data_IF_499082901269
#
_entry.id   IF_499082901269
#
_cell.length_a   1.000
_cell.length_b   1.000
_cell.length_c   1.000
_cell.angle_alpha   90.00
_cell.angle_beta   90.00
_cell.angle_gamma   90.00
#
_symmetry.space_group_name_H-M   'P 1'
#
loop_
_entity.id
_entity.type
_entity.pdbx_description
1 polymer ?
#
# COMPACT_ATOMS: atom_id res chain seq x y z
N UNK A 1 -19.88 -60.58 52.06
CA UNK A 1 -21.34 -60.61 52.57
C UNK A 1 -21.17 -59.85 54.46
N UNK A 2 -21.78 -58.91 54.20
CA UNK A 2 -22.47 -58.40 55.48
C UNK A 2 -21.99 -58.60 56.83
N UNK A 3 -21.46 -57.18 57.68
CA UNK A 3 -22.71 -56.69 58.33
C UNK A 3 -23.18 -55.18 58.42
N UNK A 4 -23.56 -54.84 59.24
CA UNK A 4 -23.73 -53.60 60.52
C UNK A 4 -23.48 -52.15 60.06
N UNK A 5 -24.17 -51.49 60.89
CA UNK A 5 -24.13 -50.52 61.77
C UNK A 5 -24.00 -48.74 60.68
N UNK A 6 -24.05 -47.66 61.32
CA UNK A 6 -24.62 -46.80 62.65
C UNK A 6 -25.03 -45.56 62.10
N UNK A 7 -26.16 -44.86 62.82
CA UNK A 7 -26.05 -43.99 63.91
C UNK A 7 -25.33 -42.65 63.89
N UNK A 8 -26.04 -41.83 64.48
CA UNK A 8 -25.31 -40.41 65.15
C UNK A 8 -25.31 -39.33 64.19
N UNK A 9 -25.34 -38.27 64.14
CA UNK A 9 -26.00 -36.98 65.40
C UNK A 9 -25.41 -35.94 64.51
N UNK A 10 -26.67 -34.78 64.16
CA UNK A 10 -27.20 -33.64 64.97
C UNK A 10 -26.48 -32.76 65.27
N UNK A 11 -26.31 -31.25 64.93
CA UNK A 11 -26.35 -29.91 65.47
C UNK A 11 -25.19 -29.26 65.67
N UNK A 12 -24.87 -27.78 64.59
CA UNK A 12 -25.18 -26.70 65.00
C UNK A 12 -24.01 -25.54 65.16
N UNK A 13 -23.89 -24.32 64.82
CA UNK A 13 -23.44 -23.47 65.31
C UNK A 13 -22.25 -22.93 64.77
N UNK A 14 -22.52 -21.20 64.05
CA UNK A 14 -22.36 -20.16 64.24
C UNK A 14 -20.98 -19.73 63.59
N UNK A 15 -20.74 -18.73 63.23
CA UNK A 15 -20.45 -17.16 63.15
C UNK A 15 -18.80 -17.28 63.19
N UNK A 16 -18.41 -16.08 62.14
CA UNK A 16 -17.82 -14.81 62.00
C UNK A 16 -17.86 -14.52 60.51
N UNK A 17 -18.39 -13.46 59.84
CA UNK A 17 -18.18 -11.93 60.10
C UNK A 17 -16.74 -11.73 58.99
N UNK A 18 -16.80 -10.80 58.13
CA UNK A 18 -17.50 -10.01 57.74
C UNK A 18 -16.49 -9.17 56.58
N UNK A 19 -16.85 -9.04 55.61
CA UNK A 19 -16.58 -7.85 54.76
C UNK A 19 -17.47 -7.30 53.60
N UNK A 20 -18.71 -6.80 53.47
CA UNK A 20 -18.78 -5.71 52.92
C UNK A 20 -19.18 -5.71 51.53
N UNK A 21 -19.70 -5.11 50.34
CA UNK A 21 -20.96 -4.77 50.74
C UNK A 21 -22.07 -4.21 49.49
N UNK A 22 -22.58 -4.38 49.26
CA UNK A 22 -23.75 -4.13 48.62
C UNK A 22 -24.34 -4.29 46.94
N UNK A 23 -25.10 -4.88 46.95
CA UNK A 23 -25.93 -5.18 45.49
C UNK A 23 -27.60 -4.26 45.88
N UNK A 24 -27.52 -3.47 44.84
CA UNK A 24 -29.07 -2.50 45.24
C UNK A 24 -30.24 -3.21 44.95
N UNK A 25 -30.97 -2.62 45.24
CA UNK A 25 -32.77 -2.57 45.18
C UNK A 25 -33.31 -1.32 45.60
N UNK A 26 -33.89 -0.34 45.07
CA UNK A 26 -34.32 0.67 45.07
C UNK A 26 -34.15 2.04 46.09
N UNK A 27 -34.29 3.47 45.01
CA UNK A 27 -34.26 4.63 45.84
C UNK A 27 -34.94 5.39 44.31
N UNK A 28 -36.11 6.21 44.58
CA UNK A 28 -36.58 7.21 44.01
C UNK A 28 -35.67 8.80 44.05
N UNK A 29 -35.55 9.66 42.69
CA UNK A 29 -35.57 10.67 42.28
C UNK A 29 -34.04 11.19 42.87
N UNK A 30 -33.45 11.76 41.62
CA UNK A 30 -32.97 13.27 41.48
C UNK A 30 -32.37 13.50 40.08
N UNK A 31 -32.95 14.14 39.45
CA UNK A 31 -32.74 15.03 38.56
C UNK A 31 -30.86 15.70 38.76
N UNK A 32 -30.00 15.01 37.23
CA UNK A 32 -28.69 15.84 36.97
C UNK A 32 -29.08 16.03 35.77
N UNK A 33 -28.47 18.23 35.26
CA UNK A 33 -28.85 18.05 34.14
C UNK A 33 -27.35 17.69 33.63
N UNK A 34 -27.37 16.82 32.44
CA UNK A 34 -26.55 16.54 31.23
C UNK A 34 -26.12 17.79 30.55
N UNK A 35 -25.05 18.62 31.21
CA UNK A 35 -24.41 19.64 30.23
C UNK A 35 -23.22 19.24 29.43
N UNK A 36 -24.68 18.66 28.12
CA UNK A 36 -24.27 18.44 26.87
C UNK A 36 -23.75 20.23 26.52
N UNK A 37 -22.46 20.64 26.47
CA UNK A 37 -22.15 21.94 25.97
C UNK A 37 -20.46 21.37 25.58
N UNK A 38 -20.13 21.59 24.41
CA UNK A 38 -18.84 21.86 23.73
C UNK A 38 -18.26 20.70 23.28
N UNK A 39 -18.38 19.86 23.25
CA UNK A 39 -17.87 18.08 22.47
C UNK A 39 -18.52 18.05 21.05
N UNK A 40 -19.83 17.64 20.92
CA UNK A 40 -20.86 17.16 19.40
C UNK A 40 -20.47 18.53 18.35
N UNK A 41 -20.74 19.87 18.80
CA UNK A 41 -20.46 21.29 18.22
C UNK A 41 -19.05 20.92 17.34
N UNK A 42 -17.96 20.76 18.50
CA UNK A 42 -16.45 20.84 17.87
C UNK A 42 -16.56 19.74 17.09
N UNK A 43 -16.77 18.23 17.45
CA UNK A 43 -16.23 17.32 16.66
C UNK A 43 -17.41 17.30 15.09
N UNK A 44 -17.93 17.92 15.26
CA UNK A 44 -19.14 17.98 14.25
C UNK A 44 -18.40 18.92 13.10
N UNK A 45 -18.18 20.31 13.67
CA UNK A 45 -17.18 21.32 13.61
C UNK A 45 -16.27 20.90 12.46
N UNK A 46 -15.64 20.28 13.39
CA UNK A 46 -14.15 19.51 12.70
C UNK A 46 -14.31 18.01 11.34
N UNK A 47 -15.32 17.67 11.79
CA UNK A 47 -15.57 16.60 10.82
C UNK A 47 -16.32 17.37 9.45
N UNK A 48 -17.32 18.35 9.72
CA UNK A 48 -17.62 19.23 8.22
C UNK A 48 -16.43 20.31 8.10
N UNK A 49 -15.50 20.44 8.97
CA UNK A 49 -14.12 21.03 8.24
C UNK A 49 -13.68 20.13 6.99
N UNK A 50 -12.96 18.78 7.73
CA UNK A 50 -12.50 17.92 7.23
C UNK A 50 -13.31 17.51 5.63
N UNK A 51 -14.58 17.46 5.54
CA UNK A 51 -15.50 17.00 4.43
C UNK A 51 -14.91 18.19 3.62
N UNK A 52 -15.25 19.28 3.88
CA UNK A 52 -15.00 20.51 3.10
C UNK A 52 -13.16 20.64 2.68
N UNK A 53 -12.47 20.45 3.02
CA UNK A 53 -11.11 20.29 3.17
C UNK A 53 -11.13 19.09 1.80
N UNK A 54 -11.72 18.25 2.03
CA UNK A 54 -11.35 16.75 0.65
C UNK A 54 -12.21 17.18 -0.17
N UNK A 55 -13.49 17.99 -0.14
CA UNK A 55 -14.37 17.95 -1.38
C UNK A 55 -13.13 19.36 -2.23
N UNK A 56 -12.92 20.19 -1.28
CA UNK A 56 -12.14 21.17 -2.52
C UNK A 56 -10.81 20.66 -2.92
N UNK A 57 -10.30 19.64 -2.13
CA UNK A 57 -9.55 19.11 -2.70
C UNK A 57 -9.22 18.15 -3.61
N UNK A 58 -10.62 16.98 -3.96
CA UNK A 58 -11.41 16.65 -5.01
C UNK A 58 -11.63 17.61 -6.02
N UNK A 59 -11.90 18.18 -6.12
CA UNK A 59 -12.23 19.67 -6.47
C UNK A 59 -11.45 19.89 -7.59
N UNK A 60 -10.01 19.93 -7.18
CA UNK A 60 -9.47 21.02 -7.43
C UNK A 60 -8.72 20.44 -8.23
N UNK A 61 -8.33 18.51 -7.92
CA UNK A 61 -7.85 17.50 -8.49
C UNK A 61 -8.93 16.90 -9.95
N UNK A 62 -10.34 17.33 -9.75
CA UNK A 62 -10.51 17.32 -11.09
C UNK A 62 -10.58 18.14 -11.99
N UNK A 63 -10.47 19.64 -11.27
CA UNK A 63 -10.14 20.83 -12.42
C UNK A 63 -8.68 20.61 -13.35
N UNK A 64 -7.88 20.50 -12.10
CA UNK A 64 -6.60 19.58 -12.53
C UNK A 64 -6.52 18.89 -13.64
N UNK A 65 -7.46 17.56 -13.85
CA UNK A 65 -7.15 16.69 -14.91
C UNK A 65 -7.88 17.13 -15.97
N UNK A 66 -9.04 17.90 -15.67
CA UNK A 66 -9.70 18.75 -16.84
C UNK A 66 -8.82 19.45 -17.45
N UNK A 67 -8.31 20.69 -17.58
CA UNK A 67 -6.95 21.15 -17.71
C UNK A 67 -6.04 20.74 -18.31
N UNK A 68 -6.06 19.54 -18.16
CA UNK A 68 -4.66 18.24 -18.67
C UNK A 68 -5.03 17.37 -19.49
N UNK A 69 -6.14 17.16 -19.82
CA UNK A 69 -7.09 16.03 -20.64
C UNK A 69 -6.62 16.19 -22.06
N UNK A 70 -6.23 17.64 -22.66
CA UNK A 70 -6.29 17.68 -24.08
C UNK A 70 -4.69 17.17 -24.46
N UNK A 71 -3.69 17.58 -23.35
CA UNK A 71 -2.58 17.02 -23.24
C UNK A 71 -2.08 15.40 -23.19
N UNK A 72 -3.01 14.78 -22.17
CA UNK A 72 -3.37 12.95 -22.04
C UNK A 72 -3.67 12.80 -23.53
N UNK A 73 -4.61 13.33 -24.00
CA UNK A 73 -5.01 12.53 -25.33
C UNK A 73 -4.46 12.19 -26.83
N UNK A 74 -3.62 13.76 -26.97
CA UNK A 74 -2.60 13.86 -27.92
C UNK A 74 -1.40 14.48 -27.38
N UNK A 75 -0.63 14.01 -28.06
CA UNK A 75 0.87 14.99 -28.17
C UNK A 75 1.75 14.47 -27.45
N UNK A 76 2.92 14.99 -27.35
CA UNK A 76 4.31 14.62 -26.58
C UNK A 76 4.16 15.03 -24.95
N UNK A 77 3.45 15.74 -24.56
CA UNK A 77 2.77 16.41 -23.42
C UNK A 77 2.22 15.66 -22.45
N UNK A 78 2.24 14.21 -22.75
CA UNK A 78 1.30 13.38 -22.07
C UNK A 78 2.13 12.77 -20.67
N UNK A 79 2.81 12.85 -20.75
CA UNK A 79 4.36 12.27 -19.94
C UNK A 79 4.34 13.26 -18.68
N UNK A 80 4.55 14.42 -19.60
CA UNK A 80 4.64 15.94 -18.50
C UNK A 80 3.15 15.96 -17.70
N UNK A 81 1.48 15.65 -18.28
CA UNK A 81 0.57 15.77 -17.56
C UNK A 81 0.75 15.08 -16.29
N UNK A 82 0.92 13.81 -16.69
CA UNK A 82 1.33 12.54 -15.62
C UNK A 82 2.05 12.97 -14.57
N UNK A 83 3.26 13.42 -14.99
CA UNK A 83 4.25 14.19 -13.91
C UNK A 83 3.61 15.56 -13.18
N UNK A 84 2.68 16.33 -13.43
CA UNK A 84 2.19 17.35 -12.76
C UNK A 84 0.92 16.50 -12.06
N UNK A 85 0.33 15.48 -12.55
CA UNK A 85 -0.43 14.73 -12.00
C UNK A 85 0.03 14.17 -10.59
N UNK A 86 1.02 13.29 -10.40
CA UNK A 86 1.86 12.40 -9.40
C UNK A 86 2.46 13.30 -8.94
N UNK A 87 3.16 14.90 -9.23
CA UNK A 87 3.37 16.09 -8.44
C UNK A 87 2.54 16.75 -7.48
N UNK A 88 1.27 17.04 -7.67
CA UNK A 88 0.77 17.15 -7.00
C UNK A 88 0.12 16.35 -6.01
N UNK A 89 0.15 15.02 -5.91
CA UNK A 89 0.06 14.32 -4.80
C UNK A 89 1.30 14.02 -4.11
N UNK A 90 2.76 13.78 -4.73
CA UNK A 90 3.79 12.51 -3.91
C UNK A 90 3.95 14.62 -3.47
N UNK A 91 4.09 15.92 -3.66
CA UNK A 91 4.80 16.77 -3.12
C UNK A 91 4.09 17.35 -2.16
N UNK A 92 2.68 17.43 -1.71
CA UNK A 92 2.29 17.59 -0.42
C UNK A 92 2.52 16.60 0.51
N UNK A 93 2.40 15.50 0.12
CA UNK A 93 3.30 14.20 1.02
C UNK A 93 4.62 14.18 1.09
N UNK A 94 5.12 14.96 0.57
CA UNK A 94 6.58 15.15 0.85
C UNK A 94 6.83 16.45 1.69
N UNK A 95 6.04 17.11 1.47
CA UNK A 95 6.39 18.18 2.74
C UNK A 95 6.19 18.07 3.96
N UNK A 96 4.94 16.80 4.05
CA UNK A 96 4.88 16.63 5.44
C UNK A 96 5.65 15.53 6.05
N UNK A 97 5.70 14.38 5.06
CA UNK A 97 6.94 13.39 5.51
C UNK A 97 8.20 12.83 4.17
N UNK A 98 9.06 13.22 4.65
CA UNK A 98 9.95 13.10 3.29
C UNK A 98 10.27 11.61 2.58
N UNK A 99 9.90 10.73 4.16
CA UNK A 99 9.49 8.90 3.42
C UNK A 99 8.38 8.96 2.39
N UNK A 100 7.42 9.91 2.41
CA UNK A 100 6.28 9.57 1.40
C UNK A 100 6.54 9.60 0.03
N UNK A 101 7.28 10.17 -0.09
CA UNK A 101 7.98 10.14 -1.61
C UNK A 101 7.80 8.85 -1.98
N UNK A 102 8.58 7.96 -1.08
CA UNK A 102 8.96 6.64 -1.74
C UNK A 102 7.54 5.64 -1.46
N UNK A 103 6.84 6.12 -0.32
CA UNK A 103 5.73 5.24 0.77
C UNK A 103 4.10 5.38 -0.30
N UNK A 104 3.26 5.98 0.79
CA UNK A 104 2.37 6.07 0.36
C UNK A 104 2.19 7.41 -0.86
N UNK A 105 2.61 8.09 -1.34
CA UNK A 105 2.85 8.91 -2.09
C UNK A 105 2.88 8.60 -3.26
N UNK A 106 3.89 6.93 -3.41
CA UNK A 106 3.43 6.70 -4.37
C UNK A 106 2.56 5.48 -4.82
N UNK A 107 1.96 5.04 -4.23
CA UNK A 107 0.79 4.60 -4.31
C UNK A 107 -0.36 5.13 -5.11
N UNK A 108 -0.57 6.28 -4.36
CA UNK A 108 -1.57 7.03 -4.61
C UNK A 108 -1.50 7.83 -5.81
N UNK A 109 0.03 8.22 -6.31
CA UNK A 109 0.12 8.88 -7.52
C UNK A 109 -0.03 8.17 -8.52
N UNK A 110 0.34 6.81 -8.63
CA UNK A 110 0.08 5.94 -9.40
C UNK A 110 -1.60 5.73 -9.93
N UNK A 111 -2.32 5.58 -8.98
CA UNK A 111 -3.63 5.37 -8.29
C UNK A 111 -4.42 6.61 -9.22
N UNK A 112 -4.02 8.11 -9.15
CA UNK A 112 -4.20 9.32 -9.69
C UNK A 112 -4.29 9.39 -10.73
N UNK A 113 -2.78 9.05 -10.99
CA UNK A 113 -2.93 8.67 -12.67
C UNK A 113 -3.31 7.96 -13.67
N UNK A 114 -3.55 6.72 -13.04
CA UNK A 114 -4.75 6.19 -13.59
C UNK A 114 -5.96 6.51 -13.75
N UNK A 115 -6.52 6.53 -12.70
CA UNK A 115 -7.85 7.02 -12.46
C UNK A 115 -7.96 8.33 -13.61
N UNK A 116 -7.00 9.35 -13.23
CA UNK A 116 -7.20 10.62 -14.34
C UNK A 116 -7.27 9.79 -15.81
N UNK A 117 -6.15 8.96 -16.68
CA UNK A 117 -6.39 8.55 -17.27
C UNK A 117 -7.70 7.61 -17.86
N UNK A 118 -8.53 6.60 -16.69
CA UNK A 118 -9.63 6.19 -17.12
C UNK A 118 -11.34 7.29 -17.23
N UNK A 119 -10.90 8.48 -16.68
CA UNK A 119 -11.87 9.44 -16.94
C UNK A 119 -12.04 10.23 -17.72
N UNK A 120 -10.34 10.11 -18.37
CA UNK A 120 -10.17 10.75 -19.92
C UNK A 120 -10.47 10.22 -21.13
N UNK A 121 -10.74 8.98 -21.09
CA UNK A 121 -10.29 8.34 -21.81
C UNK A 121 -11.76 7.30 -22.20
N UNK A 122 -11.82 6.51 -21.08
CA UNK A 122 -13.30 6.11 -20.87
C UNK A 122 -14.35 5.95 -19.44
N UNK A 123 -14.58 7.43 -20.18
CA UNK A 123 -15.28 7.64 -18.76
C UNK A 123 -16.75 6.84 -17.91
N UNK A 124 -17.05 6.11 -19.05
CA UNK A 124 -18.50 5.65 -19.51
C UNK A 124 -18.13 4.01 -19.43
N UNK A 125 -17.37 3.97 -19.24
CA UNK A 125 -16.63 2.80 -19.79
C UNK A 125 -15.87 1.57 -19.09
N UNK A 126 -15.37 2.41 -17.69
CA UNK A 126 -14.65 2.14 -16.63
C UNK A 126 -14.45 0.83 -16.53
N UNK A 127 -15.36 0.15 -16.15
CA UNK A 127 -15.89 -0.91 -15.95
C UNK A 127 -16.04 -2.24 -17.33
N UNK A 128 -15.76 -1.96 -18.20
CA UNK A 128 -16.74 -2.39 -19.21
C UNK A 128 -15.24 -3.76 -19.52
N UNK A 129 -14.59 -4.06 -18.68
CA UNK A 129 -13.46 -5.39 -19.34
C UNK A 129 -12.76 -5.59 -20.19
N UNK A 130 -12.40 -4.16 -20.96
CA UNK A 130 -11.70 -3.84 -21.93
C UNK A 130 -10.06 -4.08 -21.52
N UNK A 131 -9.70 -4.59 -22.25
CA UNK A 131 -7.63 -4.80 -22.18
C UNK A 131 -7.17 -3.92 -21.60
N UNK A 132 -7.58 -2.63 -22.35
CA UNK A 132 -6.76 -1.23 -21.82
C UNK A 132 -7.49 -0.42 -20.51
N UNK A 133 -8.80 -1.08 -20.00
CA UNK A 133 -9.42 -0.62 -18.84
C UNK A 133 -8.60 -1.13 -17.88
N UNK A 134 -8.30 -2.72 -17.60
CA UNK A 134 -8.31 -4.15 -17.02
C UNK A 134 -6.59 -3.37 -16.49
N UNK A 135 -5.87 -2.79 -17.38
CA UNK A 135 -4.29 -2.21 -17.60
C UNK A 135 -4.32 -1.32 -16.42
N UNK A 136 -5.33 -0.18 -16.81
CA UNK A 136 -5.42 1.02 -15.74
C UNK A 136 -6.13 0.84 -14.68
N UNK A 137 -7.03 -0.42 -14.43
CA UNK A 137 -7.59 -0.66 -13.01
C UNK A 137 -6.70 -1.26 -12.18
N UNK A 138 -5.44 -2.18 -12.79
CA UNK A 138 -4.40 -2.76 -11.73
C UNK A 138 -3.32 -1.79 -11.39
N UNK A 139 -3.05 -0.75 -12.45
CA UNK A 139 -2.74 0.74 -11.65
C UNK A 139 -3.46 1.25 -10.45
N UNK A 140 -5.16 1.47 -10.53
CA UNK A 140 -5.61 1.62 -9.41
C UNK A 140 -5.49 0.99 -8.36
N UNK A 141 -5.78 -0.32 -8.53
CA UNK A 141 -5.73 -1.63 -7.51
C UNK A 141 -4.42 -1.12 -6.73
N UNK A 142 -3.24 -1.30 -7.98
CA UNK A 142 -1.74 -1.44 -7.07
C UNK A 142 -1.49 -0.35 -5.93
N UNK A 143 -2.11 1.25 -6.54
CA UNK A 143 -2.04 2.37 -6.02
C UNK A 143 -2.36 2.63 -4.18
N UNK A 144 -4.16 1.83 -4.90
CA UNK A 144 -4.88 2.27 -3.49
C UNK A 144 -4.09 0.98 -2.52
N UNK A 145 -4.09 0.08 -3.01
CA UNK A 145 -3.78 -1.08 -2.36
C UNK A 145 -2.37 -0.84 -1.46
N UNK A 146 -1.55 -0.76 -2.20
CA UNK A 146 0.01 -0.21 -1.73
C UNK A 146 -0.31 0.81 -0.62
N UNK A 147 -0.87 1.92 -1.33
CA UNK A 147 -0.91 3.19 -0.24
C UNK A 147 -1.60 3.22 1.32
N UNK A 148 -3.07 2.71 0.90
CA UNK A 148 -3.48 1.90 2.29
C UNK A 148 -2.65 0.94 2.69
N UNK A 149 -2.09 0.13 2.67
CA UNK A 149 -1.42 -0.54 3.22
C UNK A 149 -0.04 -0.73 4.14
N UNK A 150 0.77 0.78 3.51
CA UNK A 150 1.60 1.62 3.88
C UNK A 150 1.06 1.92 5.05
N UNK A 151 0.09 2.84 4.97
CA UNK A 151 -0.68 4.41 5.75
C UNK A 151 -1.27 3.87 6.69
N UNK A 152 -1.66 2.12 7.09
CA UNK A 152 -2.41 1.42 8.07
C UNK A 152 -0.87 0.37 8.83
N UNK A 153 0.17 0.44 8.34
CA UNK A 153 1.76 -0.52 8.84
C UNK A 153 2.06 0.65 9.46
N UNK A 154 1.81 1.99 9.38
CA UNK A 154 2.46 2.97 9.81
C UNK A 154 1.68 3.44 11.26
N UNK A 155 0.65 3.03 11.36
CA UNK A 155 -0.50 3.46 12.50
C UNK A 155 -0.88 2.01 13.45
N UNK A 156 -0.60 1.23 12.56
CA UNK A 156 -0.72 -0.30 13.70
C UNK A 156 0.56 -0.70 14.10
N UNK A 157 1.58 -0.50 13.46
CA UNK A 157 2.85 -1.15 13.94
C UNK A 157 3.76 0.32 14.86
N UNK A 158 4.04 -0.60 16.01
CA UNK A 158 4.65 0.00 16.78
C UNK A 158 6.06 0.49 16.50
N UNK A 159 6.88 2.16 16.59
CA UNK A 159 7.56 2.35 16.60
C UNK A 159 8.19 2.57 14.99
N UNK A 160 6.78 2.39 14.07
CA UNK A 160 7.09 2.39 12.55
C UNK A 160 6.68 4.02 12.15
N UNK A 161 5.53 4.89 12.70
CA UNK A 161 5.60 6.37 12.71
C UNK A 161 7.31 6.97 12.94
N UNK A 162 7.88 6.55 13.91
CA UNK A 162 8.98 7.63 14.73
C UNK A 162 10.25 6.70 13.42
N UNK A 163 10.76 5.52 12.57
CA UNK A 163 11.10 5.25 11.66
C UNK A 163 10.70 5.84 10.91
N UNK A 164 9.80 6.03 10.14
CA UNK A 164 9.41 7.39 9.15
C UNK A 164 9.71 8.60 9.11
N UNK A 165 9.87 9.15 10.35
CA UNK A 165 9.90 10.62 11.12
C UNK A 165 11.53 10.83 10.79
N UNK A 166 12.46 9.91 10.99
CA UNK A 166 13.67 9.65 10.90
C UNK A 166 14.26 9.70 9.56
N UNK A 167 13.95 9.72 8.72
CA UNK A 167 14.07 9.95 6.94
C UNK A 167 13.80 11.18 6.51
N UNK A 168 13.08 12.26 7.66
CA UNK A 168 13.08 13.68 7.28
C UNK A 168 14.76 14.54 7.46
N UNK A 169 15.38 14.00 6.53
CA UNK A 169 16.61 14.80 6.58
C UNK A 169 16.81 16.08 6.16
N UNK A 170 15.99 16.65 5.05
CA UNK A 170 16.05 18.14 4.61
C UNK A 170 14.64 18.79 4.92
N UNK A 171 15.29 20.13 5.54
CA UNK A 171 13.95 20.56 5.52
C UNK A 171 12.80 20.58 4.35
N UNK A 172 11.36 21.16 4.89
CA UNK A 172 10.27 20.71 3.98
C UNK A 172 10.39 21.10 2.51
N UNK A 173 10.30 22.97 2.55
CA UNK A 173 10.24 23.16 1.22
C UNK A 173 11.82 23.22 0.32
N UNK A 174 12.54 22.29 0.87
CA UNK A 174 14.21 21.51 -0.13
C UNK A 174 13.91 20.37 -0.53
N UNK A 175 12.37 19.73 -0.40
CA UNK A 175 12.05 18.63 -0.84
C UNK A 175 11.42 18.78 -1.96
N UNK A 176 10.39 19.76 -2.59
CA UNK A 176 9.88 20.27 -3.69
C UNK A 176 10.47 19.55 -4.68
N UNK A 177 11.69 20.17 -5.41
CA UNK A 177 12.55 19.42 -6.46
C UNK A 177 12.47 18.45 -6.79
N UNK A 178 12.92 17.89 -5.48
CA UNK A 178 13.11 16.10 -5.42
C UNK A 178 12.10 15.05 -5.53
N UNK A 179 11.14 16.00 -4.94
CA UNK A 179 9.46 15.24 -5.29
C UNK A 179 9.12 15.33 -6.59
N UNK A 180 9.35 16.62 -7.26
CA UNK A 180 8.73 16.75 -8.51
C UNK A 180 9.29 15.60 -9.49
N UNK A 181 10.84 15.04 -9.23
CA UNK A 181 11.57 14.50 -9.87
C UNK A 181 11.27 12.54 -9.81
N UNK A 182 10.83 12.82 -8.68
CA UNK A 182 9.82 11.69 -8.16
C UNK A 182 8.56 11.28 -8.79
N UNK A 183 8.02 12.59 -8.82
CA UNK A 183 6.43 12.61 -9.37
C UNK A 183 6.85 12.12 -11.17
N UNK A 184 7.95 12.77 -11.57
CA UNK A 184 8.39 12.46 -13.35
C UNK A 184 8.84 10.85 -13.16
N UNK A 185 9.45 10.40 -12.38
CA UNK A 185 9.76 9.28 -12.47
C UNK A 185 8.32 8.02 -11.95
N UNK A 186 7.50 8.18 -11.73
CA UNK A 186 6.22 7.63 -11.43
C UNK A 186 5.49 7.87 -12.82
N UNK A 187 5.63 9.04 -13.41
CA UNK A 187 5.32 9.23 -14.89
C UNK A 187 5.52 8.31 -15.96
N UNK A 188 7.12 8.17 -16.39
CA UNK A 188 7.60 7.35 -16.77
C UNK A 188 7.60 5.60 -16.37
N UNK A 189 7.03 5.33 -15.46
CA UNK A 189 6.66 3.76 -15.17
C UNK A 189 5.10 3.66 -15.38
N UNK A 190 4.21 5.12 -15.46
CA UNK A 190 3.04 5.30 -16.06
C UNK A 190 2.65 5.32 -17.13
N UNK A 191 3.79 5.47 -18.34
CA UNK A 191 3.68 6.02 -19.29
C UNK A 191 3.25 4.73 -20.51
N UNK A 192 3.55 3.68 -20.40
CA UNK A 192 3.12 2.55 -21.10
C UNK A 192 1.13 2.21 -21.16
N UNK A 193 1.21 2.29 -19.98
CA UNK A 193 -0.93 2.97 -19.97
C UNK A 193 -1.71 3.97 -20.36
N UNK A 194 -1.08 4.72 -20.49
CA UNK A 194 -1.19 6.26 -21.27
C UNK A 194 -1.40 5.92 -22.94
N UNK A 195 -0.49 5.19 -23.28
CA UNK A 195 -0.24 4.54 -24.71
C UNK A 195 -1.15 3.71 -25.16
N UNK A 196 -1.49 2.87 -24.50
CA UNK A 196 -2.43 1.88 -24.55
C UNK A 196 -4.23 2.21 -24.91
N UNK A 197 -4.18 3.15 -23.84
CA UNK A 197 -5.20 4.03 -23.97
C UNK A 197 -5.34 5.05 -24.97
N UNK A 198 -4.65 5.21 -25.67
CA UNK A 198 -4.52 5.70 -26.97
C UNK A 198 -5.06 5.23 -27.96
N UNK A 199 -4.49 3.73 -28.21
CA UNK A 199 -5.37 2.86 -29.28
C UNK A 199 -4.76 2.87 -30.04
N UNK A 200 -3.43 2.97 -29.99
CA UNK A 200 -2.47 2.94 -31.37
C UNK A 200 -2.17 1.63 -31.64
N UNK A 201 -3.01 0.46 -31.91
CA UNK A 201 -2.70 -0.71 -32.51
C UNK A 201 -3.71 -1.84 -33.02
N UNK A 202 -3.20 -2.51 -33.89
CA UNK A 202 -4.00 -3.30 -34.59
C UNK A 202 -4.33 -4.73 -33.86
N UNK A 203 -5.20 -6.15 -34.71
CA UNK A 203 -5.08 -6.77 -34.33
C UNK A 203 -4.00 -7.82 -33.42
N UNK A 204 -2.65 -7.84 -34.08
CA UNK A 204 -1.37 -8.48 -33.36
C UNK A 204 -0.96 -7.80 -32.07
N UNK A 205 -0.94 -6.24 -32.13
CA UNK A 205 -1.04 -5.34 -30.96
C UNK A 205 -1.82 -6.04 -29.38
N UNK A 206 -3.01 -6.53 -30.09
CA UNK A 206 -4.13 -6.90 -28.91
C UNK A 206 -3.23 -7.85 -27.98
N UNK A 207 -2.88 -8.81 -28.36
CA UNK A 207 -2.06 -10.47 -28.07
C UNK A 207 -1.26 -9.43 -27.05
N UNK A 208 -0.18 -9.06 -27.36
CA UNK A 208 0.92 -8.60 -26.73
C UNK A 208 0.23 -7.47 -25.31
N UNK A 209 -0.64 -7.09 -25.60
CA UNK A 209 -1.51 -6.14 -24.54
C UNK A 209 -2.04 -6.93 -23.70
N UNK A 210 -2.27 -8.09 -23.90
CA UNK A 210 -3.07 -8.73 -22.96
C UNK A 210 -2.25 -10.18 -22.45
N UNK A 211 -0.99 -9.86 -22.95
CA UNK A 211 0.11 -10.69 -22.01
C UNK A 211 0.80 -10.00 -20.85
N UNK A 212 0.80 -8.31 -21.36
CA UNK A 212 1.56 -7.45 -20.56
C UNK A 212 0.36 -7.47 -19.21
N UNK A 213 -1.10 -6.99 -19.54
CA UNK A 213 -2.27 -7.26 -18.91
C UNK A 213 -2.18 -8.63 -17.69
N UNK A 214 -1.97 -9.64 -18.04
CA UNK A 214 -1.96 -10.72 -16.95
C UNK A 214 -0.45 -10.53 -15.82
N UNK A 215 0.70 -10.32 -16.85
CA UNK A 215 1.88 -10.58 -16.06
C UNK A 215 1.58 -9.39 -15.11
N UNK A 216 0.88 -7.70 -15.07
CA UNK A 216 0.55 -7.01 -14.42
C UNK A 216 -0.07 -7.29 -13.17
N UNK A 217 -1.27 -8.01 -13.63
CA UNK A 217 -2.46 -8.86 -12.42
C UNK A 217 -1.70 -9.78 -11.84
N UNK A 218 -0.99 -10.68 -12.29
CA UNK A 218 -0.06 -11.59 -11.34
C UNK A 218 1.16 -10.86 -10.47
N UNK A 219 1.55 -10.04 -11.23
CA UNK A 219 2.70 -9.12 -9.75
C UNK A 219 1.87 -8.14 -9.33
N UNK A 220 0.99 -7.83 -8.99
CA UNK A 220 0.20 -6.92 -8.58
C UNK A 220 -0.62 -7.82 -7.02
N UNK A 221 -1.04 -8.99 -7.56
CA UNK A 221 -1.67 -9.79 -6.45
C UNK A 221 -0.49 -10.50 -5.74
N UNK A 222 0.64 -11.11 -6.18
CA UNK A 222 1.94 -11.88 -5.65
C UNK A 222 2.33 -11.01 -4.97
N UNK A 223 2.46 -9.65 -4.86
CA UNK A 223 2.95 -8.58 -3.84
C UNK A 223 2.54 -8.53 -2.77
N UNK A 224 0.45 -7.97 -3.51
CA UNK A 224 -0.03 -7.78 -2.54
C UNK A 224 -0.36 -9.28 -1.18
N UNK A 225 -0.07 -10.60 -1.60
CA UNK A 225 -0.24 -11.34 -1.17
C UNK A 225 1.20 -11.65 -0.19
N UNK A 226 2.38 -11.31 -0.29
CA UNK A 226 3.45 -11.54 0.22
C UNK A 226 3.48 -10.44 1.04
N UNK A 227 3.45 -8.91 0.98
CA UNK A 227 2.82 -8.13 1.89
C UNK A 227 2.01 -8.26 2.87
N UNK A 228 0.87 -9.15 2.86
CA UNK A 228 0.15 -9.41 3.61
C UNK A 228 0.18 -10.46 4.66
N UNK A 229 1.01 -11.65 4.00
CA UNK A 229 1.53 -12.62 4.60
C UNK A 229 2.51 -11.92 6.00
N UNK A 230 3.63 -11.38 5.39
CA UNK A 230 4.74 -10.48 5.81
C UNK A 230 4.07 -9.53 7.23
N UNK A 231 2.75 -8.74 7.00
CA UNK A 231 2.22 -7.82 7.82
C UNK A 231 1.61 -8.59 9.03
N UNK A 232 0.91 -9.71 8.95
CA UNK A 232 0.74 -10.45 9.86
C UNK A 232 1.39 -11.63 10.55
N UNK A 233 2.44 -11.88 10.34
CA UNK A 233 3.72 -12.71 10.65
C UNK A 233 4.54 -11.28 11.78
N UNK A 234 4.24 -10.51 11.41
CA UNK A 234 4.99 -9.20 12.38
C UNK A 234 4.23 -8.63 13.05
N UNK A 235 3.15 -8.38 13.44
CA UNK A 235 1.77 -8.12 13.75
C UNK A 235 1.69 -8.92 14.85
N UNK A 236 1.82 -9.98 14.85
CA UNK A 236 1.79 -11.33 16.14
C UNK A 236 3.41 -11.48 16.19
N UNK A 237 4.17 -10.84 15.86
CA UNK A 237 5.63 -11.10 17.17
C UNK A 237 5.69 -10.24 18.07
N UNK A 238 5.90 -11.06 19.22
CA UNK A 238 6.32 -10.65 20.30
C UNK A 238 7.16 -9.83 20.70
N UNK A 239 8.15 -10.03 19.92
CA UNK A 239 9.22 -9.51 20.09
C UNK A 239 10.05 -9.04 18.42
N UNK A 240 10.89 -7.95 18.56
CA UNK A 240 11.89 -8.17 17.52
C UNK A 240 13.32 -8.24 17.25
N UNK A 241 13.31 -9.17 17.90
CA UNK A 241 15.12 -9.95 18.33
C UNK A 241 15.10 -10.98 17.33
N UNK A 242 13.59 -11.98 17.81
CA UNK A 242 13.64 -13.65 17.27
C UNK A 242 12.93 -13.60 16.35
N UNK A 243 13.75 -14.25 14.68
CA UNK A 243 13.35 -14.89 13.54
C UNK A 243 11.66 -15.37 13.59
N UNK A 244 10.42 -14.55 13.52
CA UNK A 244 9.67 -15.56 13.10
C UNK A 244 9.01 -15.23 11.62
N UNK A 245 10.19 -15.00 10.70
CA UNK A 245 9.36 -14.51 9.73
C UNK A 245 8.35 -15.27 8.39
N UNK A 246 7.96 -14.76 7.54
CA UNK A 246 7.25 -15.55 6.65
C UNK A 246 8.10 -16.34 6.02
N UNK A 247 8.35 -17.61 5.68
CA UNK A 247 9.09 -18.54 5.63
C UNK A 247 8.65 -19.93 4.44
N UNK A 248 7.24 -19.27 4.86
CA UNK A 248 6.06 -20.31 3.94
C UNK A 248 5.47 -19.45 3.22
N UNK A 249 4.87 -20.59 1.78
CA UNK A 249 3.82 -19.92 0.54
C UNK A 249 4.60 -19.47 0.32
N UNK A 250 4.64 -17.98 -0.67
CA UNK A 250 5.12 -17.26 -1.78
C UNK A 250 6.62 -16.90 -0.87
N UNK A 251 6.96 -16.79 0.15
CA UNK A 251 8.33 -16.87 0.72
C UNK A 251 9.12 -18.25 0.06
N UNK A 252 8.55 -19.12 0.04
CA UNK A 252 9.54 -20.38 -0.84
C UNK A 252 9.67 -20.12 -1.95
N UNK A 253 9.43 -19.40 -2.67
CA UNK A 253 9.97 -19.10 -4.35
C UNK A 253 11.28 -18.34 -3.95
N UNK A 254 11.11 -16.99 -3.09
CA UNK A 254 12.26 -16.14 -3.18
C UNK A 254 11.94 -15.59 -1.81
N UNK A 255 12.99 -14.81 -1.24
CA UNK A 255 13.23 -14.14 0.11
C UNK A 255 12.75 -13.19 -0.05
N UNK A 256 12.11 -12.62 -1.10
CA UNK A 256 11.49 -10.91 -1.65
C UNK A 256 10.97 -11.23 -2.26
N UNK A 257 9.56 -11.71 -2.39
CA UNK A 257 8.22 -12.30 -3.69
C UNK A 257 8.09 -10.79 -3.12
N UNK A 258 7.70 -9.90 -2.42
CA UNK A 258 7.02 -8.26 -2.35
C UNK A 258 7.82 -7.96 -4.09
N UNK A 259 8.90 -7.80 -4.03
CA UNK A 259 9.71 -7.13 -5.12
C UNK A 259 9.84 -7.83 -5.97
N UNK A 260 9.36 -9.10 -6.36
CA UNK A 260 9.60 -10.06 -7.06
C UNK A 260 7.99 -9.50 -8.12
N UNK A 261 6.90 -9.31 -7.33
CA UNK A 261 6.15 -9.18 -7.43
C UNK A 261 5.75 -7.60 -8.26
N UNK A 262 6.41 -6.77 -7.15
CA UNK A 262 6.42 -5.27 -8.00
C UNK A 262 7.12 -5.14 -9.50
N UNK A 263 8.49 -5.93 -9.44
CA UNK A 263 8.91 -5.98 -10.76
C UNK A 263 8.14 -6.77 -11.91
N UNK A 264 7.31 -7.79 -11.65
CA UNK A 264 6.55 -8.51 -12.92
C UNK A 264 5.57 -7.30 -12.81
N UNK A 265 4.73 -6.52 -11.93
CA UNK A 265 3.66 -5.62 -12.49
C UNK A 265 4.25 -4.50 -12.95
N UNK A 266 5.49 -3.97 -13.19
CA UNK A 266 5.72 -3.38 -13.94
C UNK A 266 6.31 -3.14 -15.32
N UNK A 267 6.97 -4.46 -15.08
CA UNK A 267 7.14 -5.68 -16.74
C UNK A 267 5.98 -5.48 -17.15
N UNK A 268 4.87 -6.23 -16.58
CA UNK A 268 4.07 -6.53 -17.27
C UNK A 268 3.31 -4.89 -18.12
N UNK A 269 2.98 -3.59 -17.04
CA UNK A 269 2.78 -2.97 -17.63
C UNK A 269 3.81 -2.26 -18.84
N UNK A 270 5.04 -2.43 -18.88
CA UNK A 270 5.72 -2.00 -20.08
C UNK A 270 5.78 -3.02 -21.26
N UNK A 271 5.65 -4.52 -21.10
CA UNK A 271 5.37 -5.13 -22.41
C UNK A 271 3.67 -4.94 -22.52
N UNK A 272 2.38 -4.84 -22.33
CA UNK A 272 1.18 -4.24 -22.49
C UNK A 272 1.22 -2.86 -23.61
N UNK A 273 2.33 -1.94 -23.28
CA UNK A 273 2.48 -0.89 -23.87
C UNK A 273 3.78 -0.88 -25.31
N UNK A 274 3.95 -1.65 -25.44
CA UNK A 274 5.13 -1.97 -26.42
C UNK A 274 4.66 -1.65 -27.99
N UNK A 275 3.70 -2.42 -28.03
CA UNK A 275 2.96 -2.79 -29.61
C UNK A 275 2.10 -1.16 -29.47
N UNK A 276 2.00 -0.60 -28.75
CA UNK A 276 1.31 0.78 -28.83
C UNK A 276 2.18 2.23 -28.76
N UNK A 277 3.46 2.05 -28.95
CA UNK A 277 4.59 2.67 -28.88
C UNK A 277 4.91 3.02 -30.13
N UNK A 278 4.60 2.23 -31.18
CA UNK A 278 4.79 2.49 -32.49
C UNK A 278 6.58 2.76 -33.07
N UNK A 279 6.66 4.26 -33.61
CA UNK A 279 7.60 4.65 -33.71
C UNK A 279 8.05 6.22 -33.22
N UNK A 280 7.37 6.23 -31.70
CA UNK A 280 7.17 7.14 -31.42
C UNK A 280 8.40 6.97 -30.43
N UNK A 281 9.54 8.06 -30.12
CA UNK A 281 10.18 7.81 -29.17
C UNK A 281 10.28 8.00 -28.01
N UNK A 282 9.63 9.11 -27.54
CA UNK A 282 9.41 9.43 -26.45
C UNK A 282 8.76 8.30 -25.54
N UNK A 283 7.96 7.76 -25.73
CA UNK A 283 7.29 6.71 -24.76
C UNK A 283 8.10 4.80 -24.95
N UNK A 284 8.62 4.93 -25.96
CA UNK A 284 10.15 4.05 -25.97
C UNK A 284 11.59 4.86 -24.50
N UNK A 285 11.70 5.81 -24.64
CA UNK A 285 12.59 6.33 -23.51
C UNK A 285 12.24 6.13 -22.28
N UNK A 286 10.87 7.04 -21.83
CA UNK A 286 10.37 7.43 -21.12
C UNK A 286 9.58 5.79 -20.18
N UNK A 287 9.29 4.69 -20.82
CA UNK A 287 8.77 3.72 -20.11
C UNK A 287 10.13 2.48 -19.88
N UNK A 288 11.42 2.66 -20.73
CA UNK A 288 12.39 2.18 -20.25
C UNK A 288 13.17 2.30 -19.19
N UNK A 289 13.20 3.85 -19.21
CA UNK A 289 14.08 4.61 -17.88
C UNK A 289 13.06 3.98 -16.78
N UNK A 290 12.01 3.90 -16.63
CA UNK A 290 10.96 3.76 -15.84
C UNK A 290 11.20 2.19 -15.44
N UNK A 291 11.37 1.38 -16.25
CA UNK A 291 10.99 -0.12 -15.99
C UNK A 291 12.74 -0.50 -15.48
N UNK A 292 13.60 0.20 -16.28
CA UNK A 292 15.29 -0.03 -15.85
C UNK A 292 15.48 0.68 -14.18
N UNK A 293 15.03 1.89 -13.85
CA UNK A 293 14.84 2.29 -12.93
C UNK A 293 14.51 1.25 -11.62
N UNK A 294 13.36 1.13 -11.62
CA UNK A 294 12.82 0.40 -10.50
C UNK A 294 13.15 -0.58 -10.59
N UNK A 295 13.98 -1.58 -11.32
CA UNK A 295 14.88 -2.94 -11.21
C UNK A 295 15.75 -2.59 -10.66
N UNK A 296 16.40 -0.89 -10.67
CA UNK A 296 17.53 -0.91 -9.86
C UNK A 296 17.27 -0.49 -8.45
N UNK A 297 16.34 0.32 -8.00
CA UNK A 297 15.75 0.13 -6.82
C UNK A 297 15.55 -1.11 -6.47
N UNK A 298 14.69 -2.15 -6.94
CA UNK A 298 14.53 -3.00 -6.24
C UNK A 298 15.48 -3.91 -6.45
N UNK A 299 16.29 -4.24 -6.86
CA UNK A 299 17.71 -5.33 -6.73
C UNK A 299 18.35 -3.89 -5.32
N UNK A 300 18.86 -2.93 -5.20
CA UNK A 300 19.74 -2.44 -4.40
C UNK A 300 18.91 -2.51 -3.01
N UNK A 301 17.68 -2.38 -2.66
CA UNK A 301 16.25 -2.60 -1.83
C UNK A 301 16.60 -4.09 -1.46
N UNK A 302 16.56 -5.04 -1.86
CA UNK A 302 16.62 -6.11 -1.68
C UNK A 302 18.42 -6.15 -1.15
N UNK A 303 19.55 -6.12 -2.20
CA UNK A 303 20.57 -6.39 -1.28
C UNK A 303 21.03 -5.39 0.45
N UNK A 304 20.21 -4.43 0.23
CA UNK A 304 20.74 -3.40 1.82
C UNK A 304 19.44 -4.50 2.56
N UNK A 305 18.24 -4.91 2.41
CA UNK A 305 17.18 -5.87 3.13
C UNK A 305 18.06 -7.08 3.55
N UNK A 306 18.84 -7.67 2.18
CA UNK A 306 19.18 -9.16 3.32
C UNK A 306 20.19 -9.00 4.20
N UNK A 307 21.46 -7.88 3.78
CA UNK A 307 22.31 -7.24 4.85
C UNK A 307 21.85 -6.92 6.32
N UNK A 308 20.60 -6.21 6.08
CA UNK A 308 19.93 -5.85 7.75
C UNK A 308 19.72 -6.96 8.14
N UNK A 309 18.83 -7.80 7.16
CA UNK A 309 18.71 -9.34 7.90
C UNK A 309 18.90 -10.00 8.40
N UNK A 310 20.67 -10.37 7.73
CA UNK A 310 21.86 -10.96 8.53
C UNK A 310 22.39 -10.69 9.61
N UNK A 311 22.41 -9.36 9.63
CA UNK A 311 22.99 -8.37 10.75
C UNK A 311 21.85 -8.64 12.15
N UNK A 312 20.71 -8.92 12.06
CA UNK A 312 19.97 -9.16 12.92
C UNK A 312 19.38 -10.30 13.28
N UNK A 313 19.39 -11.36 12.44
CA UNK A 313 18.96 -12.53 12.62
C UNK A 313 19.87 -13.61 12.42
N UNK A 314 21.02 -13.35 11.85
CA UNK A 314 21.93 -14.36 11.56
C UNK A 314 22.19 -15.46 12.86
N UNK A 315 22.80 -16.14 12.82
CA UNK A 315 23.19 -17.14 13.81
C UNK A 315 21.48 -17.74 14.37
N UNK A 316 20.43 -17.52 14.17
CA UNK A 316 19.63 -17.79 14.38
C UNK A 316 19.02 -19.14 13.56
N UNK A 317 18.50 -20.61 14.17
CA UNK A 317 18.96 -21.84 13.40
C UNK A 317 17.56 -21.90 12.67
N UNK A 318 16.27 -21.42 12.67
CA UNK A 318 15.58 -20.52 11.81
C UNK A 318 15.30 -19.70 10.46
N UNK A 319 16.01 -18.63 11.29
CA UNK A 319 16.63 -17.60 9.32
C UNK A 319 17.77 -18.71 8.86
N UNK A 320 18.72 -19.15 9.49
CA UNK A 320 19.58 -19.71 8.84
C UNK A 320 19.45 -20.60 7.95
N UNK A 321 18.11 -21.65 8.61
CA UNK A 321 17.51 -22.67 7.63
C UNK A 321 16.59 -22.14 6.72
N UNK A 322 16.07 -21.36 6.13
CA UNK A 322 15.27 -20.69 5.81
C UNK A 322 15.82 -19.75 4.55
N UNK A 323 16.90 -18.93 4.67
CA UNK A 323 17.97 -19.00 3.95
C UNK A 323 18.74 -19.83 3.17
N UNK A 324 18.96 -20.97 3.66
CA UNK A 324 19.85 -22.19 3.33
C UNK A 324 18.69 -23.03 2.12
N UNK A 325 17.63 -22.79 2.72
CA UNK A 325 16.59 -23.71 1.54
C UNK A 325 15.93 -22.46 0.39
N UNK A 326 15.89 -21.17 0.77
CA UNK A 326 15.97 -19.81 -0.44
C UNK A 326 16.77 -18.96 -0.81
N UNK A 327 17.67 -19.88 -1.36
CA UNK A 327 18.73 -19.21 -2.02
C UNK A 327 18.54 -17.64 -3.07
N UNK A 328 17.76 -17.89 -3.86
CA UNK A 328 17.05 -16.76 -4.41
C UNK A 328 16.61 -15.52 -3.92
N UNK A 329 17.19 -14.45 -3.67
CA UNK A 329 17.10 -13.29 -3.12
C UNK A 329 15.10 -12.57 -3.78
N UNK A 330 15.18 -12.55 -5.61
CA UNK A 330 14.14 -11.76 -5.94
C UNK A 330 13.80 -13.09 -6.64
N UNK A 331 14.62 -13.42 -7.91
CA UNK A 331 14.56 -14.07 -9.12
C UNK A 331 14.36 -15.37 -8.90
N UNK A 332 13.44 -15.88 -8.54
CA UNK A 332 13.32 -17.91 -8.42
C UNK A 332 14.11 -18.64 -9.26
N UNK A 333 15.56 -19.56 -8.66
CA UNK A 333 16.35 -20.18 -9.31
C UNK A 333 17.69 -19.87 -9.87
N UNK A 334 17.68 -18.10 -9.59
CA UNK A 334 18.52 -17.55 -9.81
C UNK A 334 19.08 -16.93 -7.85
N UNK A 335 20.24 -17.33 -7.65
CA UNK A 335 20.84 -17.02 -6.57
C UNK A 335 21.79 -15.90 -6.86
#
# INVERSE_FOLDING_TARGET
FVPSQSTSMTLSHRVLNRHQSNTDTASLSKSFPLKARGGGEIADLDANNQLKFLSKALAVTIAAITALKSSLVSGPLGVLSLTAIASAIVTPLTLYRQAYSFSVGYGFSVAAMCLAMLFTFNPSTIFSGSMPNLLALSGVFYGVRLGLFLLVREWTVAGKAESVKKFDKSPPLKRIPFSISVGMFYAFLCTPILHVLRGSGGEGVAQITNVGVTIAWIGALLEAIADTHKFVVKRNAKDNINFLGPTGGVYLLSRHPNYLGEIMFWSGIFVSGLSSFGTQIIPWICSSLGLVGIFFIMFGATKRLDKIQLERYGGQAKYDDWVGKVTSPIIPFIS
#
